data_IF_843290914552
#
_entry.id   IF_843290914552
#
_cell.length_a   1.000
_cell.length_b   1.000
_cell.length_c   1.000
_cell.angle_alpha   90.00
_cell.angle_beta   90.00
_cell.angle_gamma   90.00
#
_symmetry.space_group_name_H-M   'P 1'
#
loop_
_entity.id
_entity.type
_entity.pdbx_description
1 polymer ?
2 non-polymer ?
#
# COMPACT_ATOMS: atom_id res chain seq x y z
N UNK A 10 18.44 15.35 14.16
CA UNK A 10 18.49 16.06 15.43
C UNK A 10 18.62 15.10 16.59
N UNK A 11 17.82 14.04 16.60
CA UNK A 11 17.88 13.06 17.67
C UNK A 11 18.22 11.66 17.22
N UNK A 12 19.24 11.08 17.84
CA UNK A 12 19.62 9.71 17.54
C UNK A 12 20.21 9.66 16.14
N UNK A 13 19.40 10.10 15.19
CA UNK A 13 19.76 10.15 13.79
C UNK A 13 19.64 11.59 13.35
N UNK A 14 20.58 12.06 12.56
CA UNK A 14 20.48 13.43 12.05
C UNK A 14 19.26 13.53 11.16
N UNK A 15 18.53 14.63 11.29
CA UNK A 15 17.32 14.82 10.49
C UNK A 15 17.59 15.70 9.29
N UNK A 16 17.27 15.21 8.11
CA UNK A 16 17.54 15.93 6.87
C UNK A 16 16.29 16.46 6.17
N UNK A 17 16.25 16.28 4.84
CA UNK A 17 15.19 16.73 3.94
C UNK A 17 13.83 16.12 4.24
N UNK A 18 12.76 16.94 4.10
CA UNK A 18 11.38 16.54 4.32
C UNK A 18 10.88 15.72 3.13
N UNK A 19 10.43 14.48 3.39
CA UNK A 19 9.90 13.58 2.38
C UNK A 19 8.46 13.95 2.06
N UNK A 20 7.65 14.15 3.10
CA UNK A 20 6.24 14.52 2.99
C UNK A 20 5.66 15.15 4.23
N UNK A 21 4.41 15.62 4.12
CA UNK A 21 3.66 16.25 5.22
C UNK A 21 2.29 15.56 5.35
N UNK A 22 2.14 14.80 6.43
CA UNK A 22 0.91 14.06 6.73
C UNK A 22 -0.07 14.85 7.58
N UNK A 23 -1.10 14.15 8.10
CA UNK A 23 -2.14 14.74 8.95
C UNK A 23 -1.59 15.11 10.32
N UNK A 24 -0.98 14.13 11.02
CA UNK A 24 -0.40 14.28 12.36
C UNK A 24 0.96 15.02 12.39
N UNK A 25 1.54 15.25 11.21
CA UNK A 25 2.81 15.96 11.08
C UNK A 25 3.69 15.53 9.93
N UNK A 26 4.88 16.15 9.83
CA UNK A 26 5.88 15.90 8.78
C UNK A 26 6.53 14.51 8.89
N UNK A 27 7.17 14.08 7.80
CA UNK A 27 7.94 12.83 7.69
C UNK A 27 9.25 13.16 6.95
N UNK A 28 10.39 13.09 7.66
CA UNK A 28 11.73 13.43 7.16
C UNK A 28 12.68 12.22 7.08
N UNK A 29 13.83 12.40 6.40
CA UNK A 29 14.88 11.40 6.27
C UNK A 29 15.88 11.56 7.43
N UNK A 30 16.45 10.45 7.89
CA UNK A 30 17.40 10.44 9.00
C UNK A 30 18.62 9.61 8.72
N UNK A 31 19.77 10.26 8.47
CA UNK A 31 21.03 9.58 8.21
C UNK A 31 21.78 9.29 9.52
N UNK A 32 22.49 8.15 9.58
CA UNK A 32 23.26 7.77 10.78
C UNK A 32 24.55 8.59 10.86
N UNK A 33 24.82 9.16 12.05
CA UNK A 33 25.99 10.00 12.32
C UNK A 33 27.33 9.24 12.23
N UNK A 34 27.32 7.89 12.35
CA UNK A 34 28.54 7.07 12.28
C UNK A 34 28.64 6.22 11.00
N UNK A 35 27.60 5.42 10.70
CA UNK A 35 27.58 4.50 9.55
C UNK A 35 27.04 5.12 8.25
N UNK A 36 26.05 6.02 8.37
CA UNK A 36 25.43 6.67 7.24
C UNK A 36 24.15 6.00 6.80
N UNK A 37 23.64 5.07 7.63
CA UNK A 37 22.39 4.31 7.40
C UNK A 37 21.20 5.27 7.44
N UNK A 38 20.38 5.25 6.37
CA UNK A 38 19.21 6.10 6.22
C UNK A 38 17.92 5.47 6.72
N UNK A 39 17.17 6.22 7.54
CA UNK A 39 15.87 5.83 8.10
C UNK A 39 14.80 6.92 7.79
N UNK A 40 13.52 6.57 7.94
CA UNK A 40 12.40 7.48 7.72
C UNK A 40 11.74 7.79 9.06
N UNK A 41 11.72 9.07 9.44
CA UNK A 41 11.16 9.48 10.73
C UNK A 41 9.82 10.19 10.57
N UNK A 42 8.75 9.56 11.09
CA UNK A 42 7.40 10.13 11.09
C UNK A 42 7.25 10.93 12.37
N UNK A 43 7.20 12.27 12.24
CA UNK A 43 7.06 13.19 13.38
C UNK A 43 5.56 13.43 13.60
N UNK A 44 5.02 12.92 14.71
CA UNK A 44 3.59 13.06 15.04
C UNK A 44 3.40 14.03 16.20
N UNK A 45 2.62 15.11 15.98
CA UNK A 45 2.34 16.14 16.99
C UNK A 45 1.37 15.64 18.06
N UNK A 46 1.84 15.60 19.33
CA UNK A 46 1.06 15.14 20.49
C UNK A 46 -0.20 15.97 20.77
N UNK A 47 -0.13 17.30 20.53
CA UNK A 47 -1.27 18.23 20.72
C UNK A 47 -2.35 17.97 19.65
N UNK A 48 -1.93 17.71 18.40
CA UNK A 48 -2.79 17.41 17.26
C UNK A 48 -3.54 16.08 17.48
N UNK A 49 -2.86 15.08 18.10
CA UNK A 49 -3.42 13.77 18.43
C UNK A 49 -4.47 13.93 19.56
N UNK A 50 -4.12 14.73 20.59
CA UNK A 50 -4.98 15.05 21.73
C UNK A 50 -6.23 15.83 21.31
N UNK A 51 -6.09 16.69 20.28
CA UNK A 51 -7.19 17.50 19.74
C UNK A 51 -8.13 16.65 18.87
N UNK A 52 -7.60 15.60 18.23
CA UNK A 52 -8.36 14.68 17.38
C UNK A 52 -9.00 13.52 18.14
N UNK A 53 -8.75 13.44 19.48
CA UNK A 53 -9.27 12.42 20.42
C UNK A 53 -8.93 10.97 20.00
N UNK A 54 -7.73 10.78 19.44
CA UNK A 54 -7.24 9.46 18.99
C UNK A 54 -5.91 9.10 19.68
N UNK A 55 -5.83 9.38 21.01
CA UNK A 55 -4.67 9.13 21.87
C UNK A 55 -4.42 7.62 22.04
N UNK A 56 -5.46 6.90 22.47
CA UNK A 56 -5.42 5.46 22.67
C UNK A 56 -5.38 4.68 21.38
N UNK A 57 -6.00 5.23 20.32
CA UNK A 57 -6.07 4.63 18.97
C UNK A 57 -4.68 4.51 18.35
N UNK A 58 -3.88 5.60 18.40
CA UNK A 58 -2.52 5.67 17.85
C UNK A 58 -1.54 4.85 18.70
N UNK A 59 -1.70 4.88 20.05
CA UNK A 59 -0.86 4.13 21.00
C UNK A 59 -0.98 2.62 20.81
N UNK A 60 -2.22 2.11 20.56
CA UNK A 60 -2.50 0.70 20.32
C UNK A 60 -2.07 0.28 18.91
N UNK A 61 -2.09 1.22 17.95
CA UNK A 61 -1.68 1.02 16.56
C UNK A 61 -0.16 0.78 16.49
N UNK A 62 0.62 1.62 17.21
CA UNK A 62 2.08 1.55 17.30
C UNK A 62 2.51 0.24 17.97
N UNK A 63 1.76 -0.19 19.02
CA UNK A 63 2.00 -1.43 19.75
C UNK A 63 1.79 -2.64 18.82
N UNK A 64 0.78 -2.56 17.92
CA UNK A 64 0.47 -3.60 16.94
C UNK A 64 1.50 -3.62 15.81
N UNK A 65 2.00 -2.44 15.40
CA UNK A 65 3.01 -2.27 14.35
C UNK A 65 4.39 -2.74 14.80
N UNK A 66 4.66 -2.72 16.12
CA UNK A 66 5.95 -3.15 16.70
C UNK A 66 6.10 -4.67 16.58
N UNK A 67 4.99 -5.42 16.70
CA UNK A 67 4.94 -6.88 16.59
C UNK A 67 4.78 -7.38 15.14
N UNK A 68 4.72 -6.43 14.17
CA UNK A 68 4.57 -6.71 12.75
C UNK A 68 5.88 -7.27 12.17
N UNK A 69 5.79 -8.40 11.45
CA UNK A 69 6.94 -9.02 10.79
C UNK A 69 6.57 -9.61 9.42
N UNK A 70 6.65 -8.75 8.39
CA UNK A 70 6.37 -9.06 6.98
C UNK A 70 7.40 -8.27 6.15
N UNK A 71 8.18 -8.91 5.24
CA UNK A 71 9.22 -8.18 4.50
C UNK A 71 8.74 -7.16 3.46
N UNK A 72 7.47 -7.25 3.04
CA UNK A 72 6.92 -6.35 2.02
C UNK A 72 6.05 -5.23 2.63
N UNK A 73 6.25 -4.99 3.94
CA UNK A 73 5.62 -3.93 4.73
C UNK A 73 6.75 -3.14 5.43
N UNK A 74 6.64 -1.79 5.46
CA UNK A 74 7.63 -0.93 6.10
C UNK A 74 7.69 -1.22 7.61
N UNK A 75 8.85 -1.64 8.11
CA UNK A 75 9.03 -1.98 9.52
C UNK A 75 9.28 -0.77 10.40
N UNK A 76 8.80 -0.82 11.65
CA UNK A 76 8.95 0.21 12.66
C UNK A 76 10.05 -0.23 13.60
N UNK A 77 11.15 0.54 13.66
CA UNK A 77 12.28 0.21 14.51
C UNK A 77 12.10 0.68 15.95
N UNK A 78 11.96 2.00 16.16
CA UNK A 78 11.79 2.59 17.48
C UNK A 78 10.87 3.81 17.47
N UNK A 79 10.30 4.15 18.64
CA UNK A 79 9.43 5.32 18.82
C UNK A 79 9.97 6.17 19.98
N UNK A 80 10.58 7.33 19.66
CA UNK A 80 11.14 8.26 20.64
C UNK A 80 10.06 9.28 21.03
N UNK A 81 9.81 9.44 22.34
CA UNK A 81 8.81 10.35 22.86
C UNK A 81 9.40 11.61 23.51
N UNK A 82 8.89 12.78 23.11
CA UNK A 82 9.27 14.09 23.62
C UNK A 82 7.98 14.82 24.04
N UNK A 83 8.01 15.82 24.97
CA UNK A 83 6.75 16.49 25.36
C UNK A 83 5.98 17.19 24.23
N UNK A 84 6.65 17.45 23.08
CA UNK A 84 6.04 18.11 21.93
C UNK A 84 5.61 17.15 20.82
N UNK A 85 6.49 16.20 20.43
CA UNK A 85 6.21 15.27 19.33
C UNK A 85 6.57 13.79 19.61
N UNK A 86 6.16 12.92 18.67
CA UNK A 86 6.40 11.47 18.65
C UNK A 86 7.26 11.18 17.41
N UNK A 87 8.36 10.45 17.59
CA UNK A 87 9.30 10.16 16.50
C UNK A 87 9.33 8.68 16.10
N UNK A 88 8.58 8.32 15.04
CA UNK A 88 8.51 6.95 14.55
C UNK A 88 9.64 6.67 13.59
N UNK A 89 10.68 5.95 14.05
CA UNK A 89 11.82 5.58 13.23
C UNK A 89 11.45 4.31 12.44
N UNK A 90 11.40 4.45 11.11
CA UNK A 90 11.02 3.38 10.19
C UNK A 90 12.05 3.21 9.07
N UNK A 91 11.93 2.12 8.27
CA UNK A 91 12.86 1.88 7.17
C UNK A 91 12.58 2.82 6.00
N UNK A 92 13.65 3.40 5.43
CA UNK A 92 13.55 4.31 4.30
C UNK A 92 13.57 3.51 3.00
N UNK A 93 12.49 3.65 2.21
CA UNK A 93 12.29 3.00 0.93
C UNK A 93 12.82 3.98 -0.13
N UNK A 94 13.97 3.64 -0.75
CA UNK A 94 14.73 4.45 -1.70
C UNK A 94 14.01 4.89 -2.98
N UNK A 95 13.49 3.94 -3.76
CA UNK A 95 12.87 4.18 -5.06
C UNK A 95 11.47 4.75 -5.18
N UNK A 96 11.02 5.50 -4.16
CA UNK A 96 9.72 6.16 -4.15
C UNK A 96 8.51 5.28 -4.44
N UNK A 97 7.46 5.87 -5.04
CA UNK A 97 6.20 5.18 -5.37
C UNK A 97 6.29 4.30 -6.62
N UNK A 98 5.47 3.23 -6.67
CA UNK A 98 5.41 2.29 -7.80
C UNK A 98 4.76 2.94 -9.02
N UNK A 99 3.63 3.67 -8.83
CA UNK A 99 2.89 4.35 -9.87
C UNK A 99 3.69 5.49 -10.53
N UNK A 100 4.71 6.02 -9.83
CA UNK A 100 5.62 7.06 -10.35
C UNK A 100 6.51 6.45 -11.42
N UNK A 101 6.92 5.17 -11.20
CA UNK A 101 7.76 4.38 -12.11
C UNK A 101 6.96 3.95 -13.34
N UNK A 102 5.67 3.57 -13.15
CA UNK A 102 4.77 3.11 -14.22
C UNK A 102 4.54 4.20 -15.27
N UNK A 103 4.19 5.43 -14.85
CA UNK A 103 3.93 6.55 -15.76
C UNK A 103 5.20 7.09 -16.43
N UNK A 104 6.38 6.86 -15.81
CA UNK A 104 7.66 7.32 -16.32
C UNK A 104 8.38 6.29 -17.21
N UNK A 105 8.10 4.99 -17.03
CA UNK A 105 8.75 3.92 -17.79
C UNK A 105 7.80 3.09 -18.68
N UNK A 106 6.58 2.85 -18.20
CA UNK A 106 5.57 2.09 -18.94
C UNK A 106 5.03 0.90 -18.19
N UNK A 107 4.77 -0.20 -18.92
CA UNK A 107 4.23 -1.46 -18.40
C UNK A 107 5.33 -2.48 -18.05
N UNK A 108 5.07 -3.29 -17.02
CA UNK A 108 5.93 -4.34 -16.49
C UNK A 108 5.57 -5.71 -17.11
N UNK A 109 6.60 -6.56 -17.37
CA UNK A 109 6.49 -7.92 -17.94
C UNK A 109 5.57 -8.82 -17.08
N UNK A 110 4.84 -9.75 -17.73
CA UNK A 110 3.86 -10.67 -17.12
C UNK A 110 4.34 -11.41 -15.86
N UNK A 111 5.46 -12.15 -15.94
CA UNK A 111 5.98 -12.91 -14.80
C UNK A 111 6.64 -12.01 -13.72
N UNK A 112 6.94 -10.74 -14.08
CA UNK A 112 7.53 -9.74 -13.19
C UNK A 112 6.43 -8.99 -12.42
N UNK A 113 5.27 -8.77 -13.08
CA UNK A 113 4.08 -8.13 -12.51
C UNK A 113 3.43 -9.08 -11.50
N UNK A 114 3.49 -10.41 -11.76
CA UNK A 114 2.96 -11.46 -10.89
C UNK A 114 3.81 -11.55 -9.61
N UNK A 115 5.14 -11.28 -9.73
CA UNK A 115 6.09 -11.28 -8.62
C UNK A 115 5.76 -10.14 -7.66
N UNK A 116 5.51 -8.93 -8.21
CA UNK A 116 5.18 -7.74 -7.44
C UNK A 116 3.78 -7.86 -6.81
N UNK A 117 2.80 -8.40 -7.57
CA UNK A 117 1.41 -8.59 -7.13
C UNK A 117 1.29 -9.54 -5.92
N UNK A 118 2.05 -10.66 -5.95
CA UNK A 118 2.07 -11.64 -4.85
C UNK A 118 2.64 -10.99 -3.58
N UNK A 119 3.63 -10.08 -3.73
CA UNK A 119 4.24 -9.32 -2.64
C UNK A 119 3.24 -8.31 -2.07
N UNK A 120 2.42 -7.68 -2.94
CA UNK A 120 1.40 -6.70 -2.57
C UNK A 120 0.21 -7.37 -1.85
N UNK A 121 -0.36 -8.41 -2.45
CA UNK A 121 -1.52 -9.08 -1.90
C UNK A 121 -1.30 -9.75 -0.54
N UNK A 122 -0.16 -10.41 -0.38
CA UNK A 122 0.19 -11.07 0.88
C UNK A 122 0.32 -10.05 2.02
N UNK A 123 0.83 -8.84 1.69
CA UNK A 123 1.02 -7.73 2.61
C UNK A 123 -0.32 -7.13 3.03
N UNK A 124 -1.26 -6.97 2.06
CA UNK A 124 -2.61 -6.43 2.26
C UNK A 124 -3.38 -7.33 3.22
N UNK A 125 -3.37 -8.65 2.94
CA UNK A 125 -4.01 -9.70 3.75
C UNK A 125 -3.47 -9.70 5.19
N UNK A 126 -2.14 -9.58 5.35
CA UNK A 126 -1.43 -9.55 6.64
C UNK A 126 -1.90 -8.34 7.48
N UNK A 127 -2.08 -7.17 6.82
CA UNK A 127 -2.52 -5.92 7.46
C UNK A 127 -3.93 -6.03 8.04
N UNK A 128 -4.89 -6.60 7.28
CA UNK A 128 -6.28 -6.76 7.69
C UNK A 128 -6.49 -7.72 8.88
N UNK A 129 -5.57 -8.68 9.07
CA UNK A 129 -5.65 -9.65 10.17
C UNK A 129 -4.75 -9.29 11.38
N UNK A 130 -3.99 -8.18 11.29
CA UNK A 130 -3.08 -7.77 12.38
C UNK A 130 -3.15 -6.27 12.76
N UNK A 131 -4.10 -5.50 12.18
CA UNK A 131 -4.28 -4.07 12.50
C UNK A 131 -5.66 -3.73 13.05
N UNK A 132 -5.67 -2.96 14.14
CA UNK A 132 -6.90 -2.46 14.76
C UNK A 132 -7.69 -1.44 13.95
N UNK A 133 -6.99 -0.52 13.30
CA UNK A 133 -7.62 0.63 12.66
C UNK A 133 -7.20 0.68 11.21
N UNK A 134 -8.01 1.31 10.37
CA UNK A 134 -7.72 1.26 8.96
C UNK A 134 -7.91 2.53 8.13
N UNK A 135 -7.15 2.57 7.04
CA UNK A 135 -7.36 3.48 5.94
C UNK A 135 -7.39 2.57 4.72
N UNK A 136 -8.24 2.86 3.75
CA UNK A 136 -8.32 2.04 2.57
C UNK A 136 -7.00 2.11 1.80
N UNK A 137 -6.59 1.00 1.23
CA UNK A 137 -5.33 0.95 0.48
C UNK A 137 -5.42 1.77 -0.79
N UNK A 138 -4.35 2.51 -1.09
CA UNK A 138 -4.28 3.34 -2.29
C UNK A 138 -2.89 3.20 -2.89
N UNK A 139 -2.74 3.36 -4.21
CA UNK A 139 -1.40 3.18 -4.79
C UNK A 139 -0.29 4.02 -4.18
N UNK A 140 -0.65 4.97 -3.29
CA UNK A 140 0.27 5.84 -2.54
C UNK A 140 1.06 5.01 -1.52
N UNK A 141 0.40 3.97 -0.95
CA UNK A 141 0.97 3.05 0.04
C UNK A 141 2.04 2.14 -0.55
N UNK A 142 1.88 1.74 -1.83
CA UNK A 142 2.83 0.85 -2.50
C UNK A 142 4.07 1.62 -2.95
N UNK A 143 5.22 1.28 -2.36
CA UNK A 143 6.52 1.89 -2.65
C UNK A 143 7.48 0.83 -3.20
N UNK A 144 8.58 1.26 -3.84
CA UNK A 144 9.58 0.35 -4.42
C UNK A 144 10.95 0.61 -3.81
N UNK A 145 11.66 -0.46 -3.40
CA UNK A 145 12.99 -0.35 -2.78
C UNK A 145 14.15 -0.39 -3.80
N UNK A 146 15.39 -0.57 -3.30
CA UNK A 146 16.61 -0.65 -4.12
C UNK A 146 16.68 -1.96 -4.91
N UNK A 147 16.11 -3.06 -4.35
CA UNK A 147 16.06 -4.39 -4.96
C UNK A 147 14.82 -4.58 -5.86
N UNK A 148 14.07 -3.47 -6.10
CA UNK A 148 12.85 -3.38 -6.91
C UNK A 148 11.69 -4.25 -6.35
N UNK A 149 11.63 -4.35 -5.01
CA UNK A 149 10.59 -5.08 -4.27
C UNK A 149 9.54 -4.10 -3.75
N UNK A 150 8.28 -4.54 -3.69
CA UNK A 150 7.18 -3.71 -3.21
C UNK A 150 7.21 -3.62 -1.69
N UNK A 151 7.14 -2.39 -1.17
CA UNK A 151 7.11 -2.08 0.26
C UNK A 151 5.85 -1.26 0.52
N UNK A 152 4.90 -1.84 1.26
CA UNK A 152 3.61 -1.22 1.55
C UNK A 152 3.58 -0.62 2.95
N UNK A 153 3.06 0.60 3.08
CA UNK A 153 2.88 1.28 4.35
C UNK A 153 1.57 0.79 4.98
N UNK A 154 1.57 0.61 6.31
CA UNK A 154 0.42 0.15 7.10
C UNK A 154 -0.81 1.05 6.93
N UNK A 155 -2.02 0.48 7.07
CA UNK A 155 -3.26 1.22 6.93
C UNK A 155 -3.72 1.77 8.29
N UNK A 156 -2.97 2.74 8.82
CA UNK A 156 -3.28 3.33 10.12
C UNK A 156 -3.41 4.84 10.10
N UNK A 157 -3.70 5.43 11.28
CA UNK A 157 -3.84 6.88 11.48
C UNK A 157 -2.51 7.61 11.33
N UNK A 158 -1.37 6.91 11.56
CA UNK A 158 -0.01 7.45 11.45
C UNK A 158 0.31 7.91 10.02
N UNK A 159 -0.19 7.17 9.00
CA UNK A 159 0.01 7.53 7.60
C UNK A 159 -1.30 7.49 6.80
N UNK A 176 -11.14 7.48 -7.16
CA UNK A 176 -11.04 6.17 -7.79
C UNK A 176 -11.26 5.06 -6.77
N UNK A 177 -12.20 5.28 -5.86
CA UNK A 177 -12.60 4.26 -4.89
C UNK A 177 -13.49 3.20 -5.51
N UNK A 178 -13.60 2.06 -4.85
CA UNK A 178 -14.42 0.95 -5.31
C UNK A 178 -15.92 1.29 -5.23
N UNK A 179 -16.74 0.58 -6.01
CA UNK A 179 -18.20 0.80 -6.01
C UNK A 179 -18.79 0.48 -4.64
N UNK A 180 -19.84 1.17 -4.24
CA UNK A 180 -20.18 1.15 -2.82
C UNK A 180 -19.40 2.20 -2.03
N UNK A 187 -19.99 0.16 5.68
CA UNK A 187 -18.53 0.17 5.77
C UNK A 187 -17.91 -1.17 5.39
N UNK A 188 -16.75 -1.13 4.70
CA UNK A 188 -16.02 -2.32 4.24
C UNK A 188 -14.50 -2.10 4.27
N UNK A 189 -13.77 -3.15 4.67
CA UNK A 189 -12.32 -3.12 4.78
C UNK A 189 -11.59 -3.92 3.70
N UNK A 190 -11.54 -5.27 3.79
CA UNK A 190 -10.80 -6.05 2.78
C UNK A 190 -11.40 -6.01 1.37
N UNK A 191 -12.74 -5.88 1.25
CA UNK A 191 -13.47 -5.82 -0.03
C UNK A 191 -13.01 -4.65 -0.91
N UNK A 192 -12.79 -3.47 -0.29
CA UNK A 192 -12.34 -2.23 -0.95
C UNK A 192 -10.87 -2.39 -1.42
N UNK A 193 -10.04 -3.07 -0.61
CA UNK A 193 -8.62 -3.29 -0.88
C UNK A 193 -8.36 -4.30 -2.01
N UNK A 194 -9.24 -5.33 -2.16
CA UNK A 194 -9.13 -6.34 -3.22
C UNK A 194 -9.33 -5.67 -4.58
N UNK A 195 -10.29 -4.73 -4.65
CA UNK A 195 -10.59 -3.93 -5.84
C UNK A 195 -9.37 -3.06 -6.19
N UNK A 196 -8.75 -2.44 -5.16
CA UNK A 196 -7.54 -1.61 -5.29
C UNK A 196 -6.37 -2.44 -5.81
N UNK A 197 -6.23 -3.70 -5.33
CA UNK A 197 -5.21 -4.66 -5.78
C UNK A 197 -5.40 -4.97 -7.27
N UNK A 198 -6.66 -5.00 -7.71
CA UNK A 198 -7.05 -5.20 -9.10
C UNK A 198 -6.65 -4.02 -9.97
N UNK A 199 -6.75 -2.80 -9.41
CA UNK A 199 -6.36 -1.55 -10.07
C UNK A 199 -4.82 -1.52 -10.24
N UNK A 200 -4.09 -1.84 -9.14
CA UNK A 200 -2.63 -1.89 -9.12
C UNK A 200 -2.14 -2.99 -10.10
N UNK A 201 -2.83 -4.15 -10.12
CA UNK A 201 -2.51 -5.29 -11.02
C UNK A 201 -2.66 -4.88 -12.48
N UNK A 202 -3.78 -4.19 -12.82
CA UNK A 202 -4.07 -3.70 -14.17
C UNK A 202 -2.95 -2.77 -14.62
N UNK A 203 -2.64 -1.74 -13.81
CA UNK A 203 -1.58 -0.74 -14.06
C UNK A 203 -0.20 -1.37 -14.31
N UNK A 204 0.08 -2.52 -13.66
CA UNK A 204 1.35 -3.24 -13.79
C UNK A 204 1.55 -3.87 -15.17
N UNK A 205 0.51 -4.54 -15.71
CA UNK A 205 0.63 -5.16 -17.04
C UNK A 205 -0.09 -4.38 -18.16
N UNK A 206 -0.34 -3.06 -17.96
CA UNK A 206 -0.99 -2.21 -18.98
C UNK A 206 -0.32 -0.85 -19.14
N UNK A 207 0.06 -0.23 -18.03
CA UNK A 207 0.69 1.10 -18.01
C UNK A 207 -0.29 2.20 -17.66
N UNK A 208 -1.59 1.97 -17.92
CA UNK A 208 -2.69 2.88 -17.64
C UNK A 208 -3.61 2.29 -16.56
N UNK A 209 -4.58 3.10 -16.07
CA UNK A 209 -5.55 2.69 -15.05
C UNK A 209 -6.74 1.96 -15.71
N UNK A 210 -7.41 1.00 -15.02
CA UNK A 210 -8.57 0.32 -15.63
C UNK A 210 -9.73 1.27 -15.94
N UNK A 211 -9.95 2.25 -15.05
CA UNK A 211 -11.00 3.26 -15.19
C UNK A 211 -10.35 4.64 -15.09
N UNK A 212 -10.44 5.43 -16.16
CA UNK A 212 -9.88 6.78 -16.24
C UNK A 212 -10.62 7.61 -17.27
N UNK A 213 -11.22 8.73 -16.82
CA UNK A 213 -11.97 9.67 -17.64
C UNK A 213 -11.83 11.07 -17.06
N UNK A 214 -11.67 12.09 -17.94
CA UNK A 214 -11.54 13.50 -17.55
C UNK A 214 -12.81 14.00 -16.86
N UNK A 215 -14.00 13.57 -17.37
CA UNK A 215 -15.30 13.90 -16.80
C UNK A 215 -15.49 13.06 -15.52
N UNK A 216 -15.75 13.73 -14.39
CA UNK A 216 -15.91 13.11 -13.06
C UNK A 216 -17.19 12.22 -12.98
N UNK A 217 -18.42 12.63 -13.39
CA UNK A 217 -19.58 11.72 -13.26
C UNK A 217 -19.51 10.42 -14.05
N UNK A 218 -18.98 10.45 -15.28
CA UNK A 218 -18.86 9.27 -16.14
C UNK A 218 -17.76 8.30 -15.65
N UNK A 219 -16.81 8.78 -14.83
CA UNK A 219 -15.73 7.97 -14.23
C UNK A 219 -16.33 6.94 -13.27
N UNK A 220 -17.30 7.38 -12.42
CA UNK A 220 -17.99 6.51 -11.47
C UNK A 220 -18.94 5.56 -12.19
N UNK A 221 -19.47 5.96 -13.36
CA UNK A 221 -20.37 5.17 -14.20
C UNK A 221 -19.66 3.95 -14.76
N UNK A 222 -18.37 4.09 -15.12
CA UNK A 222 -17.54 3.00 -15.65
C UNK A 222 -17.19 2.01 -14.53
N UNK A 223 -16.93 2.53 -13.32
CA UNK A 223 -16.61 1.77 -12.11
C UNK A 223 -17.84 0.94 -11.67
N UNK A 224 -19.01 1.61 -11.53
CA UNK A 224 -20.27 0.99 -11.12
C UNK A 224 -20.82 0.02 -12.17
N UNK A 225 -20.28 0.10 -13.39
CA UNK A 225 -20.65 -0.78 -14.50
C UNK A 225 -19.61 -1.86 -14.72
N UNK A 226 -18.42 -1.65 -14.14
CA UNK A 226 -17.28 -2.56 -14.24
C UNK A 226 -16.64 -2.62 -15.61
N UNK A 227 -16.93 -1.62 -16.46
CA UNK A 227 -16.42 -1.56 -17.84
C UNK A 227 -14.98 -1.02 -17.89
N UNK A 228 -14.03 -1.92 -18.19
CA UNK A 228 -12.61 -1.61 -18.35
C UNK A 228 -12.06 -2.35 -19.58
N UNK A 229 -11.21 -1.67 -20.35
CA UNK A 229 -10.60 -2.21 -21.58
C UNK A 229 -9.62 -3.35 -21.28
N UNK A 230 -9.64 -4.41 -22.12
CA UNK A 230 -8.73 -5.55 -22.00
C UNK A 230 -7.83 -5.58 -23.24
N UNK A 231 -6.51 -5.50 -23.07
CA UNK A 231 -5.55 -5.45 -24.18
C UNK A 231 -5.24 -6.80 -24.85
N UNK A 232 -4.62 -6.76 -26.04
CA UNK A 232 -4.21 -7.96 -26.76
C UNK A 232 -3.09 -8.73 -26.04
N UNK A 233 -2.09 -8.00 -25.52
CA UNK A 233 -0.94 -8.59 -24.80
C UNK A 233 -1.31 -9.27 -23.47
N UNK A 234 -2.50 -8.94 -22.90
CA UNK A 234 -2.98 -9.52 -21.64
C UNK A 234 -3.40 -10.99 -21.79
N UNK A 235 -2.99 -11.82 -20.81
CA UNK A 235 -3.28 -13.25 -20.73
C UNK A 235 -4.75 -13.46 -20.33
N UNK A 236 -5.33 -14.63 -20.70
CA UNK A 236 -6.73 -14.94 -20.38
C UNK A 236 -6.96 -15.39 -18.93
N UNK A 237 -5.99 -16.10 -18.33
CA UNK A 237 -6.07 -16.58 -16.94
C UNK A 237 -6.12 -15.39 -15.96
N UNK A 238 -5.26 -14.37 -16.21
CA UNK A 238 -5.20 -13.15 -15.39
C UNK A 238 -6.43 -12.27 -15.64
N UNK A 239 -7.00 -12.32 -16.88
CA UNK A 239 -8.20 -11.57 -17.26
C UNK A 239 -9.42 -12.02 -16.46
N UNK A 240 -9.52 -13.34 -16.17
CA UNK A 240 -10.60 -13.94 -15.37
C UNK A 240 -10.46 -13.50 -13.90
N UNK A 241 -9.20 -13.38 -13.42
CA UNK A 241 -8.88 -12.94 -12.06
C UNK A 241 -9.19 -11.44 -11.90
N UNK A 242 -8.80 -10.62 -12.90
CA UNK A 242 -9.03 -9.17 -12.94
C UNK A 242 -10.52 -8.85 -12.97
N UNK A 243 -11.30 -9.64 -13.74
CA UNK A 243 -12.75 -9.50 -13.89
C UNK A 243 -13.44 -9.76 -12.54
N UNK A 244 -13.00 -10.81 -11.84
CA UNK A 244 -13.48 -11.10 -10.49
C UNK A 244 -13.10 -10.07 -9.43
N UNK A 245 -11.85 -9.63 -9.45
CA UNK A 245 -11.34 -8.64 -8.50
C UNK A 245 -11.99 -7.27 -8.66
N UNK A 246 -12.25 -6.86 -9.92
CA UNK A 246 -12.86 -5.55 -10.22
C UNK A 246 -14.39 -5.60 -10.32
N UNK A 247 -15.01 -6.67 -9.74
CA UNK A 247 -16.47 -6.87 -9.71
C UNK A 247 -17.14 -5.76 -8.91
N UNK A 248 -18.28 -5.26 -9.42
CA UNK A 248 -19.06 -4.16 -8.83
C UNK A 248 -19.63 -4.54 -7.45
N UNK A 249 -20.39 -5.65 -7.38
CA UNK A 249 -20.99 -6.14 -6.15
C UNK A 249 -19.91 -6.71 -5.22
N UNK A 250 -19.74 -6.17 -3.99
CA UNK A 250 -18.68 -6.68 -3.08
C UNK A 250 -18.91 -8.11 -2.60
N UNK A 251 -20.18 -8.56 -2.56
CA UNK A 251 -20.60 -9.91 -2.16
C UNK A 251 -20.18 -10.92 -3.24
N UNK A 252 -20.25 -10.49 -4.52
CA UNK A 252 -19.87 -11.28 -5.70
C UNK A 252 -18.37 -11.13 -6.04
N UNK A 253 -17.71 -10.11 -5.44
CA UNK A 253 -16.29 -9.82 -5.62
C UNK A 253 -15.40 -10.88 -4.97
N UNK A 254 -14.22 -11.14 -5.59
CA UNK A 254 -13.21 -12.11 -5.15
C UNK A 254 -12.68 -11.79 -3.75
N UNK A 255 -12.36 -12.86 -2.99
CA UNK A 255 -11.80 -12.76 -1.64
C UNK A 255 -10.32 -13.18 -1.67
N UNK A 256 -9.62 -13.05 -0.53
CA UNK A 256 -8.20 -13.42 -0.41
C UNK A 256 -8.02 -14.91 -0.76
N UNK A 257 -8.95 -15.76 -0.28
CA UNK A 257 -8.98 -17.21 -0.54
C UNK A 257 -9.20 -17.49 -2.03
N UNK A 258 -10.08 -16.71 -2.70
CA UNK A 258 -10.39 -16.84 -4.12
C UNK A 258 -9.17 -16.58 -5.02
N UNK A 259 -8.34 -15.59 -4.66
CA UNK A 259 -7.12 -15.24 -5.40
C UNK A 259 -6.03 -16.28 -5.11
N UNK A 260 -5.93 -16.75 -3.85
CA UNK A 260 -4.98 -17.78 -3.42
C UNK A 260 -5.24 -19.14 -4.09
N UNK A 261 -6.49 -19.39 -4.52
CA UNK A 261 -6.92 -20.61 -5.19
C UNK A 261 -6.87 -20.51 -6.74
N UNK A 262 -6.61 -19.29 -7.27
CA UNK A 262 -6.50 -19.05 -8.71
C UNK A 262 -5.20 -19.61 -9.28
N UNK A 263 -5.25 -20.12 -10.53
CA UNK A 263 -4.12 -20.73 -11.24
C UNK A 263 -2.96 -19.77 -11.54
N UNK A 264 -3.26 -18.55 -12.04
CA UNK A 264 -2.28 -17.53 -12.40
C UNK A 264 -1.48 -17.01 -11.19
N UNK A 265 -2.18 -16.78 -10.06
CA UNK A 265 -1.58 -16.31 -8.81
C UNK A 265 -0.70 -17.39 -8.17
N UNK A 266 -1.12 -18.67 -8.28
CA UNK A 266 -0.40 -19.83 -7.73
C UNK A 266 0.94 -20.08 -8.42
N UNK A 267 1.05 -19.74 -9.72
CA UNK A 267 2.25 -19.92 -10.55
C UNK A 267 3.44 -19.11 -10.05
N UNK A 268 4.55 -19.82 -9.70
CA UNK A 268 5.83 -19.30 -9.19
C UNK A 268 5.68 -18.44 -7.90
N UNK A 269 4.66 -18.73 -7.08
CA UNK A 269 4.39 -18.02 -5.84
C UNK A 269 5.29 -18.54 -4.71
N UNK A 270 6.02 -17.66 -3.99
CA UNK A 270 6.92 -18.14 -2.91
C UNK A 270 6.19 -18.66 -1.68
N UNK A 271 6.74 -19.73 -1.08
CA UNK A 271 6.20 -20.43 0.08
C UNK A 271 6.21 -19.65 1.40
N UNK A 272 7.14 -18.69 1.58
CA UNK A 272 7.25 -17.91 2.83
C UNK A 272 6.02 -17.04 3.11
N UNK A 273 5.30 -16.57 2.07
CA UNK A 273 4.07 -15.78 2.28
C UNK A 273 2.91 -16.72 2.63
N UNK A 274 1.92 -16.21 3.39
CA UNK A 274 0.71 -16.90 3.86
C UNK A 274 1.02 -18.08 4.80
#
# INVERSE_FOLDING_TARGET
GPKHDGRVKIGHYVLGDTLGVGTFGKVKIGEHQLTGHKVAVKILNRQKIRSLDVVGKIKREIQNLKLFRHPHIIKLYQVISTPTDFFMVMEYVSGGELFDYICKHGRVEEMEARRLFQQILSAVDYCHRHMVVHRDLKPENVLLDAHMNAKIADFGLSNMMSDGEFLRDSCGSPNYAAPEVISGRLYAGPEVDIWSCGVILYALLCGTLPFDDEHVPTLFKKIRGGVFYIPEYLNRSVATLLMHMLQVDPLKRATIKDIREHEWFKQDLPSYLFPE
#
